data_IF_252720728495
#
_entry.id   IF_252720728495
#
_cell.length_a   1.000
_cell.length_b   1.000
_cell.length_c   1.000
_cell.angle_alpha   90.00
_cell.angle_beta   90.00
_cell.angle_gamma   90.00
#
_symmetry.space_group_name_H-M   'P 1'
#
loop_
_entity.id
_entity.type
_entity.pdbx_description
1 polymer ?
#
# COMPACT_ATOMS: atom_id res chain seq x y z
N UNK A 1 -39.23 -5.32 13.56
CA UNK A 1 -38.57 -4.23 13.07
C UNK A 1 -38.40 -4.11 11.64
N UNK A 2 -39.11 -2.93 10.75
CA UNK A 2 -39.27 -2.95 9.25
C UNK A 2 -38.54 -2.03 8.45
N UNK A 3 -37.34 -2.61 7.69
CA UNK A 3 -36.16 -2.00 7.03
C UNK A 3 -36.43 -0.83 6.06
N UNK A 4 -37.72 -1.03 5.37
CA UNK A 4 -38.19 0.10 5.08
C UNK A 4 -38.54 1.24 5.61
N UNK A 5 -38.49 1.20 6.92
CA UNK A 5 -38.97 2.77 7.80
C UNK A 5 -37.58 2.73 8.19
N UNK A 6 -36.57 2.46 8.53
CA UNK A 6 -34.90 2.41 8.24
C UNK A 6 -34.08 3.50 7.08
N UNK A 7 -34.78 3.24 5.79
CA UNK A 7 -34.07 3.28 4.50
C UNK A 7 -34.89 4.52 4.08
N UNK A 8 -36.65 5.11 5.07
CA UNK A 8 -36.97 6.49 4.59
C UNK A 8 -35.92 7.24 5.68
N UNK A 9 -36.51 6.97 6.88
CA UNK A 9 -35.38 8.12 8.14
C UNK A 9 -34.03 8.55 7.49
N UNK A 10 -33.40 7.46 6.57
CA UNK A 10 -31.99 7.65 6.24
C UNK A 10 -31.88 8.50 5.04
N UNK A 11 -33.01 8.39 4.21
CA UNK A 11 -33.01 9.03 3.29
C UNK A 11 -33.52 10.44 3.52
N UNK A 12 -34.36 10.76 4.19
CA UNK A 12 -34.52 12.13 4.75
C UNK A 12 -33.65 12.50 5.60
N UNK A 13 -32.89 11.97 6.49
CA UNK A 13 -31.78 12.62 7.40
C UNK A 13 -30.77 13.18 5.89
N UNK A 14 -30.35 12.29 4.87
CA UNK A 14 -29.60 12.42 4.23
C UNK A 14 -29.85 13.98 3.20
N UNK A 15 -30.64 13.68 2.32
CA UNK A 15 -31.56 14.67 1.90
C UNK A 15 -31.51 16.03 2.36
N UNK A 16 -31.80 15.93 4.19
CA UNK A 16 -31.54 17.50 4.99
C UNK A 16 -30.15 18.07 5.12
N UNK A 17 -29.14 16.87 5.40
CA UNK A 17 -27.82 17.20 5.58
C UNK A 17 -27.06 17.22 5.00
N UNK A 18 -27.03 16.63 4.04
CA UNK A 18 -25.61 16.18 3.00
C UNK A 18 -25.94 17.20 1.84
N UNK A 19 -27.34 17.47 1.41
CA UNK A 19 -27.90 17.19 0.07
C UNK A 19 -28.47 19.50 -0.37
N UNK A 20 -28.19 19.98 0.78
CA UNK A 20 -28.15 20.73 0.55
C UNK A 20 -27.40 21.80 -0.32
N UNK A 21 -28.14 21.81 -1.51
CA UNK A 21 -27.53 23.02 -2.52
C UNK A 21 -27.55 21.78 -3.79
N UNK A 22 -28.11 21.02 -3.76
CA UNK A 22 -28.02 20.05 -5.03
C UNK A 22 -29.50 20.12 -5.74
N UNK A 23 -29.90 21.11 -6.89
CA UNK A 23 -31.35 21.31 -7.24
C UNK A 23 -31.03 20.14 -8.23
N UNK A 24 -30.48 19.31 -8.64
CA UNK A 24 -30.77 18.30 -9.35
C UNK A 24 -29.75 17.00 -8.94
N UNK A 25 -30.72 15.97 -8.39
CA UNK A 25 -29.51 14.74 -8.13
C UNK A 25 -30.12 13.82 -9.07
N UNK A 26 -30.43 13.89 -10.22
CA UNK A 26 -31.17 13.02 -11.16
C UNK A 26 -30.12 12.49 -12.25
N UNK A 27 -28.78 13.31 -12.32
CA UNK A 27 -27.61 12.68 -12.61
C UNK A 27 -26.95 11.74 -12.03
N UNK A 28 -26.72 11.38 -10.52
CA UNK A 28 -26.04 10.98 -9.69
C UNK A 28 -26.83 9.65 -9.57
N UNK A 29 -28.15 9.81 -9.64
CA UNK A 29 -29.29 8.68 -9.49
C UNK A 29 -29.31 7.81 -11.27
N UNK A 30 -29.40 7.95 -11.86
CA UNK A 30 -28.97 7.27 -13.31
C UNK A 30 -27.80 6.78 -13.63
N UNK A 31 -26.69 7.24 -12.77
CA UNK A 31 -25.30 6.88 -12.89
C UNK A 31 -25.12 5.65 -11.71
N UNK A 32 -25.89 5.74 -10.50
CA UNK A 32 -25.56 4.73 -9.66
C UNK A 32 -26.90 3.85 -9.82
N UNK A 33 -27.62 3.77 -10.67
CA UNK A 33 -28.75 2.97 -11.07
C UNK A 33 -28.18 2.21 -12.23
N UNK A 34 -27.13 3.00 -12.91
CA UNK A 34 -26.94 1.91 -14.42
C UNK A 34 -25.49 1.27 -13.29
N UNK A 35 -24.97 1.88 -12.38
CA UNK A 35 -23.77 0.74 -12.01
C UNK A 35 -24.38 -0.45 -11.41
N UNK A 36 -25.51 -0.40 -10.62
CA UNK A 36 -26.06 -1.37 -9.71
C UNK A 36 -26.76 -2.54 -11.06
N UNK A 37 -27.44 -1.57 -11.57
CA UNK A 37 -27.61 -2.88 -12.87
C UNK A 37 -26.65 -3.68 -13.72
N UNK A 38 -25.26 -2.89 -14.21
CA UNK A 38 -24.68 -3.45 -15.14
C UNK A 38 -24.03 -4.66 -13.62
N UNK A 39 -23.61 -4.38 -12.64
CA UNK A 39 -23.51 -5.73 -11.33
C UNK A 39 -24.77 -6.98 -10.91
N UNK A 40 -25.77 -6.06 -11.18
CA UNK A 40 -27.33 -6.92 -11.23
C UNK A 40 -26.76 -8.11 -12.42
N UNK A 41 -26.38 -7.93 -13.71
CA UNK A 41 -26.56 -8.59 -14.70
C UNK A 41 -24.89 -9.36 -14.79
N UNK A 42 -23.80 -9.28 -14.18
CA UNK A 42 -22.81 -9.81 -14.43
C UNK A 42 -22.92 -11.24 -12.90
N UNK A 43 -23.57 -11.22 -12.05
CA UNK A 43 -23.84 -11.71 -11.10
C UNK A 43 -24.22 -13.44 -11.58
N UNK A 44 -25.13 -13.29 -12.78
CA UNK A 44 -25.75 -14.55 -13.35
C UNK A 44 -25.15 -15.97 -14.12
N UNK A 45 -24.26 -15.74 -14.51
CA UNK A 45 -23.12 -16.93 -15.10
C UNK A 45 -22.32 -16.94 -14.84
N UNK A 46 -22.31 -17.88 -14.11
CA UNK A 46 -21.47 -19.37 -13.93
C UNK A 46 -21.90 -20.40 -12.70
N UNK A 47 -23.08 -20.88 -13.02
CA UNK A 47 -23.25 -22.07 -12.63
C UNK A 47 -23.44 -23.65 -13.21
N UNK A 48 -22.80 -24.06 -12.81
CA UNK A 48 -22.86 -25.50 -13.78
C UNK A 48 -22.03 -26.71 -12.65
N UNK A 49 -22.40 -27.66 -12.84
CA UNK A 49 -22.65 -28.77 -11.68
C UNK A 49 -22.15 -29.74 -10.78
N UNK A 50 -22.51 -30.08 -9.87
CA UNK A 50 -22.05 -31.11 -9.37
C UNK A 50 -21.76 -32.53 -9.90
N UNK A 51 -20.70 -33.26 -9.66
CA UNK A 51 -21.00 -34.62 -9.00
C UNK A 51 -19.95 -35.45 -8.00
N UNK A 52 -21.06 -35.60 -6.81
CA UNK A 52 -20.11 -36.24 -6.04
C UNK A 52 -19.84 -38.08 -6.24
N UNK A 53 -19.01 -38.72 -6.19
CA UNK A 53 -18.81 -40.01 -5.87
C UNK A 53 -17.82 -40.14 -4.58
N UNK A 54 -18.36 -40.45 -3.15
CA UNK A 54 -18.03 -40.86 -2.26
C UNK A 54 -17.50 -42.41 -2.60
N UNK A 55 -16.16 -42.67 -1.56
CA UNK A 55 -15.55 -43.50 -0.92
C UNK A 55 -14.60 -43.53 0.08
N UNK A 56 -14.53 -43.85 1.50
CA UNK A 56 -13.67 -43.71 2.28
C UNK A 56 -12.73 -45.16 2.65
N UNK A 57 -11.45 -44.86 2.33
CA UNK A 57 -10.85 -46.17 3.12
C UNK A 57 -9.83 -45.32 4.01
N UNK A 58 -10.34 -45.83 5.84
CA UNK A 58 -9.04 -45.61 6.98
C UNK A 58 -8.49 -46.92 6.40
N UNK A 59 -6.78 -46.45 6.78
CA UNK A 59 -6.03 -47.41 7.32
C UNK A 59 -4.69 -46.48 8.12
N UNK A 60 -4.63 -46.79 9.23
CA UNK A 60 -3.79 -46.17 9.74
C UNK A 60 -1.83 -47.40 9.77
N UNK A 61 -0.77 -46.88 9.36
CA UNK A 61 0.21 -47.19 10.09
C UNK A 61 1.03 -46.02 10.30
N UNK A 62 2.02 -45.40 11.08
CA UNK A 62 2.67 -46.33 12.55
C UNK A 62 4.05 -46.62 12.15
N UNK A 63 4.76 -45.18 12.34
CA UNK A 63 6.40 -45.39 12.49
C UNK A 63 6.50 -44.41 13.19
N UNK A 64 7.22 -44.39 14.48
CA UNK A 64 8.45 -43.60 15.19
C UNK A 64 8.54 -44.85 16.02
N UNK A 65 10.69 -44.76 15.87
CA UNK A 65 11.12 -45.06 17.27
C UNK A 65 11.70 -43.85 17.82
N UNK A 66 11.88 -43.07 18.65
CA UNK A 66 12.53 -43.98 20.00
C UNK A 66 13.87 -43.49 19.86
N UNK A 67 14.97 -42.47 20.67
CA UNK A 67 14.70 -41.76 22.13
C UNK A 67 15.20 -40.48 22.49
N UNK A 68 15.01 -39.43 23.08
CA UNK A 68 15.64 -40.04 24.55
C UNK A 68 15.17 -38.86 25.74
N UNK A 69 14.60 -39.43 26.84
CA UNK A 69 13.79 -39.40 28.24
C UNK A 69 15.00 -38.30 28.99
N UNK A 70 14.45 -37.30 29.56
CA UNK A 70 14.65 -37.06 31.28
C UNK A 70 12.96 -36.74 31.78
N UNK A 71 12.66 -36.87 32.36
CA UNK A 71 11.95 -36.69 33.24
C UNK A 71 11.45 -35.17 34.18
N UNK A 72 10.69 -34.75 33.98
CA UNK A 72 10.40 -34.35 35.66
C UNK A 72 9.30 -33.79 35.63
N UNK A 73 8.14 -34.33 36.34
CA UNK A 73 7.05 -33.84 36.05
C UNK A 73 6.72 -33.30 37.34
N UNK A 74 5.47 -31.79 36.48
CA UNK A 74 4.33 -31.83 37.71
C UNK A 74 3.20 -30.79 36.87
N UNK A 75 2.15 -31.08 37.33
CA UNK A 75 1.00 -31.25 36.76
C UNK A 75 0.31 -29.66 36.79
N UNK A 76 -0.18 -28.96 36.27
CA UNK A 76 -1.66 -28.44 36.58
C UNK A 76 -2.05 -27.28 34.95
N UNK A 77 -3.41 -27.55 34.58
CA UNK A 77 -3.64 -26.86 33.82
C UNK A 77 -3.87 -25.58 32.96
N UNK A 78 -3.67 -24.72 32.14
CA UNK A 78 -3.60 -23.04 31.57
C UNK A 78 -5.04 -22.81 30.92
N UNK A 79 -5.46 -21.86 31.75
CA UNK A 79 -6.15 -20.72 30.60
C UNK A 79 -6.22 -19.43 30.58
N UNK A 80 -5.31 -19.00 29.41
CA UNK A 80 -4.98 -18.02 29.19
C UNK A 80 -3.11 -17.40 29.26
N UNK A 81 -3.16 -17.79 28.07
CA UNK A 81 -1.64 -17.57 27.40
C UNK A 81 -1.64 -16.38 27.15
N UNK A 82 -0.51 -15.81 27.89
CA UNK A 82 0.25 -14.49 27.91
C UNK A 82 1.76 -14.86 27.31
N UNK A 83 1.73 -14.61 26.26
CA UNK A 83 4.02 -15.17 26.20
C UNK A 83 4.42 -14.33 26.77
N UNK A 84 5.74 -15.58 28.04
CA UNK A 84 6.42 -14.87 28.87
C UNK A 84 7.68 -14.81 28.33
N UNK A 85 8.31 -13.79 28.98
CA UNK A 85 9.72 -13.63 28.48
C UNK A 85 11.17 -14.37 28.74
N UNK A 86 11.85 -13.91 27.73
CA UNK A 86 13.21 -15.41 27.77
C UNK A 86 13.96 -14.36 29.09
N UNK A 87 14.92 -15.56 29.90
CA UNK A 87 15.77 -14.56 31.27
C UNK A 87 17.10 -14.51 30.82
N UNK A 88 17.57 -13.49 30.68
CA UNK A 88 19.21 -13.58 30.89
C UNK A 88 19.91 -12.83 29.49
N UNK A 89 19.53 -12.06 28.82
CA UNK A 89 20.62 -11.12 28.32
C UNK A 89 21.53 -10.29 29.19
N UNK A 90 22.51 -10.29 29.38
CA UNK A 90 23.24 -8.85 30.33
C UNK A 90 23.12 -8.06 28.89
N UNK A 91 22.84 -6.69 29.49
CA UNK A 91 23.33 -5.84 28.31
C UNK A 91 24.68 -5.69 27.76
N UNK A 92 23.81 -5.70 26.43
CA UNK A 92 24.96 -5.41 25.78
C UNK A 92 24.89 -3.70 25.24
N UNK A 93 26.17 -2.70 25.68
CA UNK A 93 26.26 -1.49 26.00
C UNK A 93 26.11 -0.68 24.87
N UNK A 94 25.21 -1.37 23.60
CA UNK A 94 24.44 -0.17 22.57
C UNK A 94 23.39 0.10 22.62
N UNK A 95 22.67 -0.38 24.08
CA UNK A 95 21.50 1.12 23.88
C UNK A 95 21.39 2.09 23.24
N UNK A 96 21.28 2.21 22.22
CA UNK A 96 21.20 3.72 21.65
C UNK A 96 20.18 3.93 22.13
N UNK A 97 20.05 4.82 22.63
CA UNK A 97 18.84 6.14 22.69
C UNK A 97 18.11 6.62 22.12
N UNK A 98 16.77 6.06 22.36
CA UNK A 98 15.68 6.81 21.50
C UNK A 98 15.78 7.80 20.41
N UNK A 99 16.60 8.85 21.19
CA UNK A 99 17.14 9.90 20.76
C UNK A 99 17.60 10.18 19.48
N UNK A 100 18.34 9.57 19.27
CA UNK A 100 19.26 9.45 17.81
C UNK A 100 18.31 9.59 16.68
N UNK A 101 17.83 10.60 15.94
CA UNK A 101 17.42 10.43 14.58
C UNK A 101 18.11 9.80 13.60
N UNK A 102 19.74 9.71 13.38
CA UNK A 102 20.40 8.87 12.74
C UNK A 102 19.46 7.77 12.94
N UNK A 103 19.91 6.75 14.36
CA UNK A 103 19.56 5.48 14.88
C UNK A 103 18.38 5.10 14.14
N UNK A 104 17.27 6.21 14.25
CA UNK A 104 15.70 5.69 13.64
C UNK A 104 16.01 5.54 12.55
N UNK A 105 16.67 6.26 11.53
CA UNK A 105 16.70 6.02 10.57
C UNK A 105 17.25 4.96 9.67
N UNK A 106 18.25 4.79 10.20
CA UNK A 106 18.80 3.59 10.19
C UNK A 106 18.38 2.23 10.37
N UNK A 107 17.83 2.31 11.49
CA UNK A 107 16.37 1.28 11.96
C UNK A 107 15.22 0.85 10.90
N UNK A 108 14.74 2.01 10.43
CA UNK A 108 13.73 2.18 9.55
C UNK A 108 14.18 1.90 7.95
N UNK A 109 15.55 2.02 7.76
CA UNK A 109 16.32 1.55 6.07
C UNK A 109 16.75 -0.19 6.61
N UNK A 110 16.73 -0.41 7.55
CA UNK A 110 16.99 -1.83 7.61
C UNK A 110 15.80 -2.92 7.58
N UNK A 111 14.87 -2.28 8.21
CA UNK A 111 13.33 -2.59 7.92
C UNK A 111 12.98 -2.81 6.51
N UNK A 112 13.36 -1.79 6.10
CA UNK A 112 12.57 -1.62 4.63
C UNK A 112 13.52 -2.73 3.83
N UNK A 113 14.63 -2.94 3.82
CA UNK A 113 15.72 -3.54 3.36
C UNK A 113 15.54 -5.18 3.37
N UNK A 114 15.00 -5.41 4.43
CA UNK A 114 15.12 -6.77 5.19
C UNK A 114 12.97 -7.60 4.68
N UNK A 115 12.68 -6.62 5.16
CA UNK A 115 11.14 -7.05 4.98
C UNK A 115 10.15 -6.68 3.91
N UNK A 116 9.72 -8.31 3.05
CA UNK A 116 8.95 -8.34 2.01
C UNK A 116 7.84 -8.91 2.47
N UNK A 117 7.08 -8.81 1.37
CA UNK A 117 5.19 -9.02 1.31
C UNK A 117 5.67 -11.29 0.83
N UNK A 118 4.68 -11.50 1.80
CA UNK A 118 5.50 -13.01 1.41
C UNK A 118 5.93 -14.17 2.31
N UNK A 119 6.67 -12.78 3.60
CA UNK A 119 7.59 -13.29 4.44
C UNK A 119 6.21 -14.09 5.37
N UNK A 120 6.89 -15.37 6.21
CA UNK A 120 6.58 -15.97 7.57
C UNK A 120 6.81 -14.95 8.55
N UNK A 121 5.82 -15.56 9.28
CA UNK A 121 6.11 -15.05 11.03
C UNK A 121 7.07 -15.44 11.68
N UNK A 122 7.58 -16.32 11.12
CA UNK A 122 9.12 -16.87 11.78
C UNK A 122 10.05 -16.41 11.08
N UNK A 123 10.08 -15.55 9.67
CA UNK A 123 10.83 -14.98 9.49
C UNK A 123 10.97 -13.46 9.72
N UNK A 124 9.71 -13.38 9.88
CA UNK A 124 10.28 -11.35 10.67
C UNK A 124 10.56 -11.61 12.29
N UNK A 125 10.07 -12.67 13.14
CA UNK A 125 10.35 -12.60 14.27
C UNK A 125 12.16 -12.83 14.23
N UNK A 126 12.65 -13.46 13.07
CA UNK A 126 13.86 -13.41 13.71
C UNK A 126 14.76 -12.77 12.79
N UNK A 127 14.11 -11.70 11.78
CA UNK A 127 14.72 -10.42 11.67
C UNK A 127 14.09 -9.20 12.11
N UNK A 128 13.10 -9.18 12.90
CA UNK A 128 12.80 -8.15 14.06
C UNK A 128 12.73 -9.05 15.55
N UNK A 129 14.08 -8.75 15.97
CA UNK A 129 14.55 -8.99 17.34
C UNK A 129 13.73 -8.25 18.45
N UNK A 130 12.50 -7.61 18.12
CA UNK A 130 11.57 -6.78 19.60
C UNK A 130 10.75 -7.53 19.63
N UNK A 131 10.22 -7.46 20.80
CA UNK A 131 8.81 -8.39 21.41
C UNK A 131 7.56 -7.37 20.64
N UNK A 132 6.72 -8.45 20.20
CA UNK A 132 5.54 -7.50 19.32
C UNK A 132 4.63 -7.85 20.19
N UNK A 133 3.53 -7.15 19.74
CA UNK A 133 2.01 -7.47 21.04
C UNK A 133 0.85 -7.81 19.92
N UNK A 134 -0.09 -8.52 19.82
CA UNK A 134 -0.92 -9.20 19.38
C UNK A 134 -2.08 -8.28 19.03
N UNK A 135 -2.50 -7.58 18.02
CA UNK A 135 -3.66 -6.19 17.95
C UNK A 135 -4.95 -6.76 18.09
N UNK A 136 -5.61 -7.07 18.65
CA UNK A 136 -6.91 -7.43 18.34
C UNK A 136 -8.39 -6.62 18.13
N UNK A 137 -7.58 -5.55 18.20
CA UNK A 137 -8.73 -4.52 17.24
C UNK A 137 -8.07 -3.55 17.04
N UNK A 138 -7.62 -3.37 15.47
CA UNK A 138 -7.41 -2.17 14.60
C UNK A 138 -8.18 -1.38 14.70
N UNK A 139 -9.23 -1.06 14.72
CA UNK A 139 -10.49 -0.20 14.49
C UNK A 139 -10.37 -0.04 12.70
N UNK A 140 -10.03 -1.16 11.69
CA UNK A 140 -10.49 -0.86 10.37
C UNK A 140 -11.32 -2.00 10.25
N UNK A 141 -12.17 -1.71 8.73
CA UNK A 141 -13.32 -2.12 8.40
C UNK A 141 -13.36 -3.53 7.89
N UNK A 142 -12.13 -4.12 8.09
CA UNK A 142 -11.91 -5.54 8.24
C UNK A 142 -11.91 -5.65 6.45
N UNK A 143 -12.30 -4.59 5.44
CA UNK A 143 -11.89 -4.56 3.89
C UNK A 143 -10.38 -4.67 3.51
N UNK A 144 -9.39 -4.80 4.19
CA UNK A 144 -8.20 -4.87 3.58
C UNK A 144 -7.58 -6.26 3.48
N UNK A 145 -8.34 -7.16 3.97
CA UNK A 145 -8.16 -8.64 3.70
C UNK A 145 -7.06 -9.35 4.93
N UNK A 146 -7.07 -8.78 6.26
CA UNK A 146 -6.23 -8.94 7.05
C UNK A 146 -6.56 -10.06 8.05
N UNK A 147 -5.90 -10.70 8.80
CA UNK A 147 -6.67 -11.87 9.47
C UNK A 147 -6.49 -12.19 10.79
N UNK A 148 -5.23 -11.24 11.00
CA UNK A 148 -3.95 -10.92 12.56
C UNK A 148 -2.76 -9.31 12.02
N UNK A 149 -3.05 -9.19 13.24
CA UNK A 149 -2.02 -7.82 12.84
C UNK A 149 -1.23 -8.12 14.45
N UNK A 150 -0.14 -7.60 14.43
CA UNK A 150 1.18 -7.48 15.22
C UNK A 150 2.05 -5.98 14.95
N UNK A 151 1.90 -5.29 16.38
CA UNK A 151 2.67 -4.29 16.53
C UNK A 151 3.91 -4.25 17.40
N UNK A 152 4.65 -3.72 16.60
CA UNK A 152 6.23 -3.28 17.60
C UNK A 152 6.92 -1.99 17.52
N UNK A 153 6.81 -1.71 18.94
CA UNK A 153 7.62 -0.51 19.56
C UNK A 153 8.84 -0.40 19.33
N UNK A 154 9.54 -0.14 18.60
CA UNK A 154 11.17 -0.03 18.09
C UNK A 154 11.80 0.94 18.77
N UNK A 155 12.95 1.01 19.65
CA UNK A 155 13.85 1.72 19.85
C UNK A 155 13.00 2.52 21.25
N UNK A 156 12.27 1.80 22.06
CA UNK A 156 10.97 1.92 23.26
C UNK A 156 12.28 2.56 24.50
N UNK A 157 11.85 3.51 24.98
CA UNK A 157 12.24 3.57 26.59
C UNK A 157 11.60 2.58 27.33
N UNK A 158 12.63 2.36 28.47
CA UNK A 158 12.11 1.38 29.45
C UNK A 158 10.84 1.25 29.82
N UNK A 159 9.70 1.01 30.35
CA UNK A 159 8.86 0.59 30.47
C UNK A 159 7.02 1.67 29.47
N UNK A 160 7.61 1.77 28.27
CA UNK A 160 6.85 2.44 27.34
C UNK A 160 6.31 1.18 26.82
N UNK A 161 4.93 1.33 27.15
CA UNK A 161 4.22 -0.05 26.52
C UNK A 161 2.97 0.97 25.24
N UNK A 162 2.84 0.69 24.46
CA UNK A 162 1.80 0.95 23.21
C UNK A 162 0.05 0.48 24.05
N UNK A 163 -0.80 1.79 24.06
CA UNK A 163 -2.05 1.13 24.41
C UNK A 163 -2.88 0.73 23.60
N UNK A 164 -3.18 1.72 22.08
CA UNK A 164 -3.93 2.06 20.98
C UNK A 164 -2.83 1.63 19.83
N UNK A 165 -3.70 1.10 18.87
CA UNK A 165 -2.67 0.57 17.71
C UNK A 165 -3.54 1.49 16.52
N UNK A 166 -4.88 2.33 16.86
CA UNK A 166 -6.11 1.97 15.52
C UNK A 166 -5.38 4.22 15.28
N UNK A 167 -4.68 4.50 15.99
CA UNK A 167 -3.58 5.92 15.99
C UNK A 167 -2.52 5.88 16.08
N UNK A 168 -1.89 6.97 15.03
CA UNK A 168 -0.03 6.73 15.41
C UNK A 168 -0.39 7.70 16.51
N UNK A 169 0.80 7.66 17.19
CA UNK A 169 1.27 7.85 18.98
C UNK A 169 2.32 8.86 18.99
N UNK A 170 1.71 9.94 17.85
CA UNK A 170 2.70 10.82 17.21
C UNK A 170 3.90 12.39 18.38
N UNK A 171 2.68 11.84 19.65
CA UNK A 171 3.31 12.75 20.83
C UNK A 171 4.54 11.83 21.21
N UNK A 172 4.46 10.50 21.12
CA UNK A 172 5.30 9.63 21.86
C UNK A 172 6.28 9.37 20.84
N UNK A 173 6.25 9.53 19.30
CA UNK A 173 7.16 9.35 18.68
C UNK A 173 8.18 11.06 18.41
N UNK A 174 7.45 11.99 18.99
CA UNK A 174 8.03 13.39 19.23
C UNK A 174 8.76 13.41 20.36
N UNK A 175 8.53 12.98 21.38
CA UNK A 175 9.32 12.99 22.44
C UNK A 175 10.08 12.09 22.83
N UNK A 176 10.51 11.44 21.65
CA UNK A 176 11.51 10.24 21.60
C UNK A 176 11.32 9.16 22.82
N UNK A 177 9.76 8.82 23.18
CA UNK A 177 9.65 8.27 23.93
C UNK A 177 9.65 6.44 23.29
N UNK A 178 9.31 6.50 22.15
CA UNK A 178 9.30 5.53 21.38
C UNK A 178 10.27 6.04 20.20
N UNK A 179 11.18 5.19 19.28
CA UNK A 179 11.98 5.50 18.20
C UNK A 179 11.00 5.71 17.18
N UNK A 180 10.53 4.44 16.54
CA UNK A 180 9.10 3.87 15.85
C UNK A 180 8.74 3.21 16.26
N UNK A 181 7.04 2.82 15.29
CA UNK A 181 5.91 1.81 15.84
C UNK A 181 5.98 0.87 14.29
N UNK A 182 5.89 0.16 14.27
CA UNK A 182 5.81 -0.94 13.38
C UNK A 182 4.17 -1.19 13.24
N UNK A 183 3.58 -1.66 12.77
CA UNK A 183 2.13 -2.38 11.91
C UNK A 183 2.57 -3.16 11.19
N UNK A 184 1.85 -4.44 11.45
CA UNK A 184 2.29 -5.58 10.55
C UNK A 184 0.89 -6.17 10.21
N UNK A 185 0.12 -6.41 9.37
CA UNK A 185 -0.82 -6.82 8.80
C UNK A 185 -0.42 -8.75 7.68
N UNK A 186 -1.08 -9.58 8.49
CA UNK A 186 -0.98 -10.89 8.16
C UNK A 186 -2.42 -11.43 7.43
N UNK A 187 -1.76 -11.95 6.60
CA UNK A 187 -2.97 -13.15 5.64
C UNK A 187 -2.23 -14.43 5.46
N UNK A 188 -3.24 -15.60 5.76
CA UNK A 188 -2.51 -16.89 5.29
C UNK A 188 -1.35 -17.12 5.98
N UNK A 189 -0.80 -16.16 7.12
CA UNK A 189 0.43 -16.24 7.90
C UNK A 189 1.60 -15.75 7.46
N UNK A 190 1.44 -15.53 6.16
CA UNK A 190 2.08 -14.35 6.08
C UNK A 190 2.07 -12.94 5.74
N UNK A 191 3.13 -11.99 5.71
CA UNK A 191 3.06 -10.18 5.64
C UNK A 191 2.08 -10.26 4.60
N UNK A 192 1.66 -9.30 5.12
CA UNK A 192 0.34 -8.83 3.71
C UNK A 192 1.10 -7.14 3.35
N UNK A 193 1.29 -6.63 4.86
CA UNK A 193 1.25 -5.22 4.50
C UNK A 193 1.72 -5.12 5.92
N UNK A 194 2.68 -3.75 5.85
CA UNK A 194 2.84 -3.12 6.98
C UNK A 194 3.10 -1.58 7.26
N UNK A 195 2.89 -1.16 8.14
CA UNK A 195 3.68 0.51 8.71
C UNK A 195 4.37 0.76 9.20
N UNK A 196 5.62 1.53 9.17
CA UNK A 196 5.93 2.62 10.11
C UNK A 196 6.00 4.13 10.10
N UNK A 197 5.45 4.25 11.54
CA UNK A 197 5.45 5.24 12.02
C UNK A 197 7.05 5.86 12.36
N UNK A 198 7.39 6.68 12.15
CA UNK A 198 9.02 7.33 12.78
C UNK A 198 9.30 8.60 12.53
N UNK A 199 10.16 9.39 13.49
CA UNK A 199 10.27 10.50 14.12
C UNK A 199 11.45 11.10 13.02
N UNK A 200 11.65 12.27 12.16
CA UNK A 200 12.63 12.98 11.87
C UNK A 200 12.65 14.26 11.69
N UNK A 201 13.25 15.04 12.50
CA UNK A 201 13.43 16.55 13.18
C UNK A 201 12.18 16.76 14.03
N UNK A 202 11.53 17.25 13.40
CA UNK A 202 9.90 18.13 13.84
C UNK A 202 8.64 17.13 13.40
N UNK A 203 9.04 16.44 12.24
CA UNK A 203 8.10 15.75 11.34
C UNK A 203 8.34 13.85 12.22
N UNK A 204 6.83 13.49 12.07
CA UNK A 204 6.19 12.27 11.89
C UNK A 204 6.12 12.01 10.83
N UNK A 205 6.84 10.36 9.96
CA UNK A 205 6.73 10.07 9.25
C UNK A 205 5.96 8.92 8.98
N UNK A 206 5.34 8.52 8.17
CA UNK A 206 4.40 7.24 7.90
C UNK A 206 5.04 6.56 6.54
N UNK A 207 5.82 5.53 6.57
CA UNK A 207 5.76 5.06 5.94
C UNK A 207 4.84 3.53 5.81
N UNK A 208 4.53 2.86 4.44
CA UNK A 208 3.64 2.07 4.54
C UNK A 208 3.88 0.45 3.09
N UNK A 209 4.28 -0.37 3.14
CA UNK A 209 4.64 -1.27 2.37
C UNK A 209 3.14 -1.63 2.24
N UNK A 210 2.56 -1.83 0.92
CA UNK A 210 1.10 -2.08 0.41
C UNK A 210 1.11 -3.63 0.07
N UNK A 211 0.44 -4.49 0.01
CA UNK A 211 0.31 -5.87 -0.18
C UNK A 211 0.56 -6.36 -2.48
N UNK A 212 0.85 -5.86 -2.69
CA UNK A 212 1.45 -5.50 -4.42
C UNK A 212 2.67 -5.21 -4.19
N UNK A 213 3.07 -4.85 -2.86
CA UNK A 213 4.72 -4.36 -3.19
C UNK A 213 5.04 -3.09 -2.95
N UNK A 214 4.33 -2.15 -3.72
CA UNK A 214 4.45 -0.69 -3.65
C UNK A 214 4.60 0.07 -1.84
N UNK A 215 5.50 0.76 -2.14
CA UNK A 215 5.71 1.75 -0.60
C UNK A 215 5.16 3.12 -1.19
N UNK A 216 4.61 3.34 0.21
CA UNK A 216 4.17 4.77 0.12
C UNK A 216 4.91 5.68 1.35
N UNK A 217 5.37 6.96 1.17
CA UNK A 217 6.24 7.79 2.76
C UNK A 217 5.27 9.33 2.61
N UNK A 218 4.61 9.69 3.59
CA UNK A 218 4.04 10.78 3.81
C UNK A 218 4.59 11.38 5.22
N UNK A 219 4.37 12.41 5.42
CA UNK A 219 4.41 13.71 6.56
C UNK A 219 3.29 13.00 7.20
N UNK A 220 3.08 12.83 8.59
CA UNK A 220 1.54 12.86 8.90
C UNK A 220 1.04 14.01 9.01
N UNK A 221 0.18 14.46 8.90
CA UNK A 221 -0.39 15.72 9.52
C UNK A 221 -0.51 16.17 10.39
N UNK A 222 -0.40 17.03 11.56
CA UNK A 222 -1.15 16.87 13.10
C UNK A 222 -2.13 17.83 13.18
N UNK A 223 -2.48 18.84 11.92
CA UNK A 223 -2.84 19.62 11.96
C UNK A 223 -4.54 18.94 11.50
N UNK A 224 -5.53 17.95 12.33
CA UNK A 224 -6.61 17.31 12.21
C UNK A 224 -7.14 18.57 12.90
N UNK A 225 -8.16 19.44 11.68
CA UNK A 225 -8.46 20.78 11.96
C UNK A 225 -8.98 21.18 10.93
N UNK A 226 -9.75 20.57 9.64
CA UNK A 226 -10.73 20.57 8.34
C UNK A 226 -10.72 21.86 7.77
N UNK A 227 -9.47 22.35 7.59
CA UNK A 227 -9.04 23.55 6.88
C UNK A 227 -7.91 23.65 6.27
N UNK A 228 -7.85 22.39 5.09
CA UNK A 228 -6.91 22.53 4.64
C UNK A 228 -6.77 23.29 3.37
N UNK A 229 -5.72 24.29 3.49
CA UNK A 229 -5.35 25.16 2.12
C UNK A 229 -5.45 24.05 1.04
N UNK A 230 -6.22 24.45 -0.41
CA UNK A 230 -6.20 23.55 -1.31
C UNK A 230 -4.85 23.54 -2.09
N UNK A 231 -4.30 21.94 -1.58
CA UNK A 231 -3.33 21.93 -2.48
C UNK A 231 -2.77 22.50 -3.45
N UNK A 232 -1.98 23.34 -3.35
CA UNK A 232 -1.46 23.96 -4.72
C UNK A 232 -1.59 22.50 -5.75
N UNK A 233 -2.44 23.06 -7.02
CA UNK A 233 -2.27 22.27 -8.28
C UNK A 233 -0.79 22.31 -8.67
N UNK A 234 -0.72 21.31 -9.31
CA UNK A 234 0.28 20.26 -9.58
C UNK A 234 0.19 20.06 -11.10
N UNK A 235 1.55 20.67 -11.81
CA UNK A 235 1.27 20.42 -13.35
C UNK A 235 1.14 18.59 -13.42
N UNK A 236 1.18 17.53 -12.75
CA UNK A 236 0.24 16.40 -12.75
C UNK A 236 -1.37 16.26 -12.92
N UNK A 237 -1.50 17.38 -12.19
CA UNK A 237 -3.16 16.93 -11.84
C UNK A 237 -3.73 16.72 -13.19
N UNK A 238 -4.66 15.76 -12.95
CA UNK A 238 -5.97 15.26 -14.75
C UNK A 238 -6.83 16.78 -14.49
N UNK A 239 -6.75 17.06 -15.68
CA UNK A 239 -8.53 17.44 -15.86
C UNK A 239 -9.64 16.86 -15.64
N UNK A 240 -10.70 16.85 -15.95
CA UNK A 240 -11.63 15.88 -15.95
C UNK A 240 -12.00 15.17 -16.64
N UNK A 241 -11.54 15.68 -18.03
CA UNK A 241 -11.57 14.63 -19.35
C UNK A 241 -10.25 13.41 -19.43
N UNK A 242 -9.46 14.14 -18.72
CA UNK A 242 -8.00 13.31 -18.65
C UNK A 242 -8.75 12.19 -17.18
N UNK A 243 -9.28 12.82 -16.41
CA UNK A 243 -9.77 11.85 -15.23
C UNK A 243 -10.68 10.74 -15.60
N UNK A 244 -11.53 11.11 -16.59
CA UNK A 244 -12.42 9.76 -17.22
C UNK A 244 -11.85 9.36 -18.07
N UNK A 245 -10.68 9.38 -18.75
CA UNK A 245 -9.78 8.25 -19.44
C UNK A 245 -9.04 7.56 -18.71
N UNK A 246 -8.85 8.25 -17.53
CA UNK A 246 -7.84 7.64 -16.35
C UNK A 246 -8.80 6.26 -16.15
N UNK A 247 -10.05 6.38 -15.51
CA UNK A 247 -10.66 5.73 -14.58
C UNK A 247 -11.56 4.67 -15.36
N UNK A 248 -12.11 5.13 -17.24
CA UNK A 248 -12.19 4.13 -18.10
C UNK A 248 -10.59 3.73 -18.40
N UNK A 249 -9.38 3.78 -18.58
CA UNK A 249 -8.85 2.84 -19.18
C UNK A 249 -8.34 1.56 -18.04
N UNK A 250 -8.12 2.27 -16.52
CA UNK A 250 -8.31 1.28 -15.60
C UNK A 250 -9.11 0.37 -15.33
N UNK A 251 -10.09 0.58 -15.79
CA UNK A 251 -10.80 -0.42 -15.21
C UNK A 251 -11.14 -1.65 -16.91
N UNK A 252 -11.04 -1.06 -17.98
CA UNK A 252 -11.04 -1.57 -19.33
C UNK A 252 -9.79 -2.09 -19.82
N UNK A 253 -8.62 -1.52 -19.65
CA UNK A 253 -7.40 -1.66 -20.48
C UNK A 253 -7.27 -1.60 -21.82
N UNK A 254 -8.31 -1.17 -22.65
CA UNK A 254 -7.86 -0.61 -23.94
C UNK A 254 -7.30 0.64 -24.44
N UNK A 255 -6.71 0.17 -25.19
CA UNK A 255 -5.64 0.97 -25.85
C UNK A 255 -6.50 2.26 -26.61
N UNK A 256 -7.01 1.72 -27.40
CA UNK A 256 -8.28 2.68 -28.12
C UNK A 256 -8.91 3.66 -27.13
N UNK A 257 -8.48 3.64 -26.12
CA UNK A 257 -9.16 4.99 -24.91
C UNK A 257 -8.36 5.99 -24.65
N UNK A 258 -7.15 5.44 -24.94
CA UNK A 258 -5.31 6.31 -24.93
C UNK A 258 -5.48 7.25 -26.81
N UNK A 259 -6.11 7.01 -27.39
CA UNK A 259 -6.29 7.46 -28.62
C UNK A 259 -6.46 8.96 -28.59
N UNK A 260 -5.40 9.59 -29.20
CA UNK A 260 -5.50 10.96 -29.49
C UNK A 260 -5.19 11.87 -28.12
N UNK A 261 -4.64 11.25 -27.42
CA UNK A 261 -3.66 12.00 -25.92
C UNK A 261 -2.62 12.00 -26.65
N UNK A 262 -1.85 13.21 -26.24
CA UNK A 262 -0.64 13.81 -25.88
C UNK A 262 0.63 12.63 -25.36
N UNK A 263 2.06 12.80 -25.52
CA UNK A 263 2.54 12.45 -24.85
C UNK A 263 2.62 12.76 -23.00
N UNK A 264 2.24 14.19 -22.88
CA UNK A 264 2.27 14.67 -21.84
C UNK A 264 1.15 13.91 -21.17
N UNK A 265 0.09 13.60 -21.62
CA UNK A 265 -1.17 13.42 -21.24
C UNK A 265 -1.13 11.77 -20.53
N UNK A 266 -0.44 10.84 -21.14
CA UNK A 266 0.17 9.84 -20.67
C UNK A 266 0.77 9.49 -20.03
N UNK A 267 1.74 10.63 -19.62
CA UNK A 267 2.82 11.47 -18.62
C UNK A 267 2.20 11.45 -17.35
N UNK A 268 0.69 12.12 -17.54
CA UNK A 268 -0.10 12.59 -16.37
C UNK A 268 -1.09 10.81 -15.91
N UNK A 269 -1.59 10.35 -16.60
CA UNK A 269 -1.97 8.92 -16.72
C UNK A 269 -1.03 7.96 -15.41
N UNK A 270 0.38 7.96 -16.23
CA UNK A 270 1.14 6.88 -15.76
C UNK A 270 1.70 7.47 -14.24
N UNK A 271 1.57 8.97 -14.14
CA UNK A 271 2.31 9.43 -12.78
C UNK A 271 1.11 9.22 -12.05
N UNK A 272 -0.08 9.48 -12.26
CA UNK A 272 -1.25 9.00 -11.21
C UNK A 272 -1.47 7.40 -10.57
N UNK A 273 -1.33 6.74 -11.89
CA UNK A 273 -1.35 5.28 -11.58
C UNK A 273 0.40 4.89 -10.58
N UNK A 274 1.23 5.23 -11.00
CA UNK A 274 1.86 5.37 -9.44
C UNK A 274 1.65 6.37 -8.30
N UNK A 275 0.91 7.19 -8.25
CA UNK A 275 0.25 7.80 -6.89
C UNK A 275 -0.30 6.71 -6.33
N UNK A 276 -1.71 6.13 -7.34
CA UNK A 276 -2.77 5.38 -6.68
C UNK A 276 -2.10 3.66 -6.42
N UNK A 277 -0.85 3.77 -6.86
CA UNK A 277 -0.45 1.96 -6.69
C UNK A 277 -1.23 1.24 -7.43
N UNK A 278 -1.56 1.81 -8.87
CA UNK A 278 -1.75 0.68 -9.65
C UNK A 278 -0.56 0.18 -10.90
N UNK A 279 -0.58 -0.83 -10.02
CA UNK A 279 0.71 -1.07 -10.78
C UNK A 279 0.25 -2.01 -12.57
N UNK A 280 -1.11 -2.64 -12.75
CA UNK A 280 -1.51 -2.97 -13.89
C UNK A 280 -1.71 -1.82 -14.68
N UNK A 281 -1.95 -0.79 -14.36
CA UNK A 281 -2.08 0.56 -15.14
C UNK A 281 -0.66 1.26 -15.34
N UNK A 282 -0.16 0.93 -14.45
CA UNK A 282 1.33 1.46 -15.09
C UNK A 282 2.18 0.73 -16.17
N UNK A 283 1.64 -0.54 -15.93
CA UNK A 283 2.58 -1.42 -17.17
C UNK A 283 2.03 -1.70 -18.41
N UNK A 284 0.78 -1.69 -18.30
CA UNK A 284 0.01 -1.90 -19.74
C UNK A 284 0.20 0.12 -20.08
N UNK A 285 0.37 0.92 -19.82
CA UNK A 285 0.81 2.17 -19.84
C UNK A 285 2.54 2.31 -20.77
N UNK A 286 3.42 0.89 -20.56
CA UNK A 286 4.61 0.89 -20.92
C UNK A 286 4.87 -0.09 -21.94
N UNK A 287 5.91 0.33 -23.04
CA UNK A 287 5.96 -0.18 -24.45
C UNK A 287 7.57 -0.71 -23.94
N UNK A 288 7.66 -1.79 -25.11
CA UNK A 288 9.17 -2.21 -24.99
C UNK A 288 9.55 -2.18 -26.46
N UNK A 289 10.84 -1.54 -26.87
CA UNK A 289 11.55 -1.53 -27.96
C UNK A 289 11.57 -2.74 -28.82
N UNK A 290 11.53 -2.41 -29.86
CA UNK A 290 12.07 -4.02 -31.03
C UNK A 290 12.98 -4.30 -30.49
N UNK A 291 13.02 -6.00 -30.44
CA UNK A 291 14.14 -6.95 -29.35
C UNK A 291 14.56 -7.00 -28.35
N UNK A 292 13.39 -6.20 -27.57
CA UNK A 292 13.49 -6.35 -25.95
C UNK A 292 12.55 -6.82 -25.77
N UNK A 293 12.73 -8.23 -24.89
CA UNK A 293 11.27 -9.01 -24.23
C UNK A 293 10.88 -7.82 -23.11
N UNK A 294 9.66 -7.73 -22.99
CA UNK A 294 8.98 -7.21 -21.96
C UNK A 294 9.10 -8.38 -20.76
N UNK A 295 8.55 -7.91 -19.40
CA UNK A 295 8.54 -9.16 -18.58
C UNK A 295 7.07 -8.94 -18.78
N UNK A 296 6.46 -10.56 -18.54
CA UNK A 296 5.30 -10.66 -18.06
C UNK A 296 4.41 -9.75 -17.02
N UNK A 297 3.68 -9.19 -17.06
CA UNK A 297 2.69 -8.78 -15.68
C UNK A 297 3.23 -9.26 -14.29
N UNK A 298 3.02 -10.90 -14.23
CA UNK A 298 3.47 -11.46 -13.40
C UNK A 298 4.95 -11.74 -12.16
N UNK A 299 5.83 -11.55 -13.88
CA UNK A 299 7.15 -11.41 -13.35
C UNK A 299 7.66 -9.93 -13.00
N UNK A 300 6.75 -8.84 -14.03
CA UNK A 300 6.71 -7.57 -13.13
C UNK A 300 6.41 -7.52 -11.60
N UNK A 301 5.17 -7.70 -11.20
CA UNK A 301 4.52 -7.87 -10.05
C UNK A 301 6.02 -8.14 -9.07
N UNK A 302 6.16 -9.69 -9.76
CA UNK A 302 7.59 -10.30 -8.35
C UNK A 302 8.65 -9.20 -8.21
N UNK A 303 9.04 -8.76 -9.15
CA UNK A 303 10.08 -7.96 -9.21
C UNK A 303 9.82 -6.61 -8.31
N UNK A 304 8.72 -5.74 -8.20
CA UNK A 304 7.81 -4.99 -7.30
C UNK A 304 8.33 -5.60 -5.81
N UNK A 305 7.45 -6.61 -5.75
CA UNK A 305 7.62 -7.35 -4.28
C UNK A 305 9.09 -7.28 -3.45
N UNK A 306 9.89 -8.11 -4.62
CA UNK A 306 11.31 -8.46 -4.30
C UNK A 306 12.24 -7.47 -3.76
N UNK A 307 12.07 -6.28 -3.91
CA UNK A 307 13.25 -5.28 -3.57
C UNK A 307 12.53 -4.03 -3.03
N UNK A 308 11.62 -3.95 -2.03
CA UNK A 308 11.23 -2.69 -1.42
C UNK A 308 11.97 -1.48 -1.23
N UNK A 309 12.97 -1.94 -1.07
CA UNK A 309 13.95 -0.68 -0.75
C UNK A 309 14.28 0.33 -2.42
N UNK A 310 14.01 -0.30 -3.24
CA UNK A 310 14.09 0.14 -5.17
C UNK A 310 12.57 0.45 -5.01
N UNK A 311 11.65 0.30 -4.00
CA UNK A 311 10.44 0.98 -4.66
C UNK A 311 9.94 2.31 -3.61
N UNK A 312 10.98 1.65 -2.42
CA UNK A 312 10.76 3.12 -2.09
C UNK A 312 11.79 4.52 -2.74
N UNK A 313 12.90 3.97 -2.98
CA UNK A 313 13.55 5.54 -3.73
C UNK A 313 12.76 5.77 -4.54
N UNK A 314 12.06 4.71 -5.82
CA UNK A 314 11.03 5.15 -6.74
C UNK A 314 10.00 6.06 -6.44
N UNK A 315 9.29 5.64 -5.04
CA UNK A 315 8.11 6.32 -4.56
C UNK A 315 8.39 7.71 -4.19
N UNK A 316 10.45 8.11 -3.18
CA UNK A 316 10.48 9.29 -3.24
C UNK A 316 10.93 9.92 -4.09
N UNK A 317 11.20 9.96 -5.73
CA UNK A 317 11.86 10.72 -6.68
C UNK A 317 10.48 10.74 -7.66
N UNK A 318 9.41 9.72 -7.30
CA UNK A 318 8.02 10.59 -8.33
C UNK A 318 7.72 11.47 -6.93
N UNK A 319 7.35 11.33 -5.92
CA UNK A 319 6.87 12.53 -4.92
C UNK A 319 7.33 13.47 -5.18
N UNK A 320 9.02 13.99 -5.02
CA UNK A 320 9.98 15.38 -5.44
C UNK A 320 9.61 15.70 -6.84
N UNK A 321 9.28 14.68 -7.50
CA UNK A 321 8.78 14.84 -9.09
C UNK A 321 7.40 15.66 -8.92
N UNK A 322 6.44 15.28 -8.29
CA UNK A 322 4.90 15.51 -8.34
C UNK A 322 4.49 17.00 -7.20
N UNK A 323 5.70 17.28 -6.34
CA UNK A 323 5.92 18.47 -5.34
C UNK A 323 6.41 19.88 -5.86
N UNK A 324 7.60 19.35 -6.47
CA UNK A 324 8.57 20.00 -6.76
C UNK A 324 8.06 20.62 -8.50
N UNK A 325 7.56 19.66 -9.81
CA UNK A 325 7.53 19.74 -10.67
C UNK A 325 6.79 21.20 -11.34
N UNK A 326 7.82 22.24 -12.03
CA UNK A 326 7.10 23.43 -12.26
C UNK A 326 6.70 23.07 -14.03
N UNK A 327 7.35 22.73 -14.51
CA UNK A 327 7.06 22.68 -15.93
C UNK A 327 7.78 21.31 -16.18
N UNK A 328 6.44 20.94 -17.73
CA UNK A 328 6.78 19.91 -18.54
C UNK A 328 6.21 20.26 -20.40
N UNK A 329 7.20 19.84 -20.51
CA UNK A 329 7.84 19.95 -22.51
C UNK A 329 7.88 18.74 -23.21
N UNK A 330 7.53 18.71 -24.47
CA UNK A 330 8.56 17.60 -25.33
C UNK A 330 9.38 18.36 -25.85
N UNK A 331 10.18 16.61 -26.13
CA UNK A 331 11.37 16.95 -27.17
C UNK A 331 11.28 15.96 -28.10
N UNK A 332 11.76 16.38 -29.64
CA UNK A 332 11.28 15.26 -29.95
C UNK A 332 12.97 15.35 -31.08
N UNK A 333 13.50 14.35 -30.68
CA UNK A 333 14.61 13.65 -31.21
C UNK A 333 14.35 12.74 -32.42
N UNK A 334 15.65 12.87 -33.27
CA UNK A 334 15.84 11.57 -34.46
C UNK A 334 15.42 9.82 -34.13
N UNK A 335 14.93 10.06 -33.32
CA UNK A 335 14.83 8.77 -33.08
C UNK A 335 13.75 8.36 -31.68
N UNK A 336 13.66 9.12 -30.55
CA UNK A 336 12.73 9.63 -29.06
C UNK A 336 12.27 10.89 -29.14
N UNK A 337 11.17 10.59 -28.85
CA UNK A 337 10.40 11.97 -27.58
C UNK A 337 10.39 11.33 -26.49
N UNK A 338 11.02 12.90 -25.61
CA UNK A 338 11.12 12.95 -24.36
C UNK A 338 9.94 14.12 -23.54
N UNK A 339 9.54 13.62 -22.66
CA UNK A 339 8.57 14.38 -21.73
C UNK A 339 9.40 15.26 -20.88
N UNK A 340 9.94 15.91 -20.75
CA UNK A 340 10.83 16.54 -19.43
C UNK A 340 10.13 17.31 -18.47
N UNK A 341 10.64 16.88 -17.26
CA UNK A 341 10.12 18.21 -16.04
C UNK A 341 11.60 18.53 -15.61
N UNK A 342 11.00 20.28 -15.38
CA UNK A 342 11.56 20.74 -14.54
C UNK A 342 11.40 21.07 -13.18
N UNK A 343 12.41 20.82 -12.05
CA UNK A 343 12.01 21.29 -11.19
C UNK A 343 12.20 22.52 -10.66
N UNK A 344 11.30 23.20 -9.67
CA UNK A 344 11.13 24.74 -8.92
C UNK A 344 12.85 24.66 -8.04
N UNK A 345 13.41 25.47 -8.38
CA UNK A 345 14.82 25.92 -7.04
C UNK A 345 15.93 25.23 -7.53
N UNK A 346 16.16 24.10 -8.61
CA UNK A 346 16.56 23.15 -8.10
C UNK A 346 17.99 23.11 -9.47
N UNK A 347 18.23 24.42 -10.03
CA UNK A 347 19.34 24.56 -11.27
C UNK A 347 18.89 23.73 -12.61
N UNK A 348 19.55 23.21 -13.10
CA UNK A 348 19.09 22.01 -14.41
C UNK A 348 18.54 20.51 -14.19
N UNK A 349 18.37 20.54 -13.08
CA UNK A 349 18.00 18.97 -12.53
C UNK A 349 16.74 19.03 -13.39
N UNK A 350 16.38 18.03 -14.16
CA UNK A 350 15.14 17.72 -14.28
C UNK A 350 15.04 16.07 -14.84
N UNK A 351 14.08 15.21 -15.04
CA UNK A 351 13.46 14.05 -15.65
C UNK A 351 12.97 13.56 -16.58
N UNK A 352 12.64 12.84 -17.12
CA UNK A 352 12.44 12.98 -18.74
C UNK A 352 12.17 11.42 -18.75
N UNK A 353 10.11 10.98 -19.28
CA UNK A 353 10.16 10.04 -19.68
C UNK A 353 10.54 10.00 -21.25
N UNK A 354 10.96 8.64 -21.75
CA UNK A 354 11.06 8.13 -22.78
C UNK A 354 9.69 8.14 -23.98
N UNK A 355 8.86 8.53 -24.88
CA UNK A 355 7.82 7.79 -25.07
C UNK A 355 7.87 7.46 -26.30
N UNK A 356 7.00 6.56 -26.64
CA UNK A 356 7.03 5.99 -28.20
C UNK A 356 5.75 5.40 -28.50
N UNK A 357 5.41 5.21 -29.69
CA UNK A 357 3.91 5.30 -29.91
C UNK A 357 4.28 3.77 -30.33
N UNK A 358 3.25 3.03 -30.37
CA UNK A 358 2.72 1.78 -31.12
C UNK A 358 2.47 1.72 -32.79
N UNK A 359 2.15 0.60 -32.74
CA UNK A 359 1.88 0.25 -33.95
C UNK A 359 0.63 1.10 -34.77
N UNK A 360 -0.63 1.03 -33.30
CA UNK A 360 -1.51 1.78 -33.74
C UNK A 360 -1.84 3.83 -33.44
N UNK A 361 -0.21 3.40 -33.51
CA UNK A 361 0.36 5.29 -33.51
C UNK A 361 -0.15 5.69 -31.97
N UNK A 362 -0.27 4.86 -30.73
CA UNK A 362 -1.03 5.11 -29.76
C UNK A 362 0.04 5.44 -28.93
N UNK A 363 0.93 6.50 -27.80
CA UNK A 363 1.60 6.97 -26.97
C UNK A 363 1.49 5.93 -25.62
N UNK A 364 3.11 5.60 -25.51
CA UNK A 364 3.74 5.31 -24.27
C UNK A 364 5.05 5.02 -23.45
N UNK A 365 4.88 4.86 -22.24
CA UNK A 365 5.90 5.44 -21.71
C UNK A 365 7.08 3.99 -22.17
N UNK A 366 8.13 4.42 -22.43
CA UNK A 366 9.35 3.45 -22.72
C UNK A 366 9.32 2.52 -21.56
N UNK A 367 9.62 1.29 -21.53
CA UNK A 367 10.33 0.13 -20.26
C UNK A 367 11.70 0.91 -20.73
N UNK A 368 12.37 0.92 -19.50
CA UNK A 368 13.56 1.04 -19.27
C UNK A 368 14.09 -0.04 -18.29
N UNK A 369 14.55 -1.17 -18.52
CA UNK A 369 15.24 -2.65 -17.96
C UNK A 369 16.20 -2.16 -16.89
#
# INVERSE_FOLDING_TARGET
>A
MNLDKWLVEFKETADRTLLHGMEDTTGLEEQIRMNVEKKAKRRFRFTYPVSAALVAVVLVIGFTPYLLQKESTSTHTPKGTSAEAGTHQKPDPKAHSASDDQVIMETVDEIVDVLRVGMTQEQIKEKISVPYTVVEDYGGSGDDGTEEYWGYSILAKEGYQRKDWTMIETEALLKRDVGLEMLVGWKDKKLHWYTVSYVQGKDVYLLKLNSNGTIQEDIVDLSQGGTGSPAASSIFDLKPEEEDRYFNYMYEKKDELLRGLSPIDIVKLYVRAVQDGQLEMQYALRIVDEGVEKPTFEQYLEEVKRDPARERNFWRSNKKMMELGSKMWVEHKDDETIVWIEYKDSGPDKTGYIMRQDDQGIWKVRWRP
#
